data_IF_834848144909
#
_entry.id   IF_834848144909
#
_cell.length_a   1.000
_cell.length_b   1.000
_cell.length_c   1.000
_cell.angle_alpha   90.00
_cell.angle_beta   90.00
_cell.angle_gamma   90.00
#
_symmetry.space_group_name_H-M   'P 1'
#
loop_
_entity.id
_entity.type
_entity.pdbx_description
1 polymer ?
#
# COMPACT_ATOMS: atom_id res chain seq x y z
N UNK A 1 4.17 -12.85 -11.88
CA UNK A 1 2.76 -12.72 -11.92
C UNK A 1 1.91 -12.22 -10.50
N UNK A 2 0.93 -11.29 -10.94
CA UNK A 2 -0.11 -10.56 -10.10
C UNK A 2 -1.07 -11.41 -10.41
N UNK A 3 -2.20 -11.52 -9.37
CA UNK A 3 -3.14 -12.56 -9.81
C UNK A 3 -4.70 -11.49 -9.07
N UNK A 4 -5.67 -10.94 -9.31
CA UNK A 4 -6.65 -10.60 -8.74
C UNK A 4 -8.11 -11.00 -9.28
N UNK A 5 -8.74 -11.57 -7.96
CA UNK A 5 -10.04 -11.81 -8.05
C UNK A 5 -10.62 -10.73 -7.34
N UNK A 6 -12.19 -10.09 -8.39
CA UNK A 6 -12.76 -9.53 -7.96
C UNK A 6 -14.32 -10.18 -8.44
N UNK A 7 -15.03 -10.20 -6.80
CA UNK A 7 -15.76 -11.02 -6.30
C UNK A 7 -17.08 -10.60 -6.11
N UNK A 8 -18.14 -10.50 -6.38
CA UNK A 8 -19.39 -9.94 -5.99
C UNK A 8 -20.56 -11.16 -5.42
N UNK A 9 -21.12 -10.85 -4.26
CA UNK A 9 -21.82 -12.10 -3.57
C UNK A 9 -23.33 -11.82 -3.63
N UNK A 10 -24.02 -11.73 -4.89
CA UNK A 10 -25.44 -11.34 -4.91
C UNK A 10 -26.34 -11.95 -6.52
N UNK A 11 -27.14 -11.56 -6.27
CA UNK A 11 -27.82 -12.16 -7.91
C UNK A 11 -28.33 -11.04 -9.36
N UNK A 12 -27.87 -9.68 -8.46
CA UNK A 12 -27.76 -8.23 -8.92
C UNK A 12 -26.93 -8.11 -9.89
N UNK A 13 -27.44 -7.44 -11.16
CA UNK A 13 -26.33 -7.01 -12.25
C UNK A 13 -24.56 -6.94 -11.73
N UNK A 14 -23.85 -7.36 -12.34
CA UNK A 14 -22.50 -7.27 -11.81
C UNK A 14 -22.18 -5.50 -11.98
N UNK A 15 -22.15 -5.36 -10.60
CA UNK A 15 -21.14 -3.51 -10.59
C UNK A 15 -20.03 -3.31 -10.96
N UNK A 16 -19.42 -4.34 -11.65
CA UNK A 16 -18.57 -4.54 -12.38
C UNK A 16 -18.52 -3.34 -13.95
N UNK A 17 -19.71 -3.59 -14.17
CA UNK A 17 -20.45 -2.36 -15.70
C UNK A 17 -19.88 -1.40 -14.96
N UNK A 18 -19.58 -0.32 -14.06
CA UNK A 18 -19.64 0.39 -13.49
C UNK A 18 -18.39 0.92 -13.42
N UNK A 19 -17.21 -0.19 -13.43
CA UNK A 19 -15.88 -0.03 -12.88
C UNK A 19 -14.76 1.00 -14.07
N UNK A 20 -15.85 1.04 -15.07
CA UNK A 20 -14.91 1.58 -16.54
C UNK A 20 -15.70 3.52 -16.79
N UNK A 21 -16.14 3.99 -16.02
CA UNK A 21 -16.66 5.55 -15.86
C UNK A 21 -15.61 6.32 -15.52
N UNK A 22 -15.37 5.72 -14.06
CA UNK A 22 -14.50 7.24 -12.93
C UNK A 22 -13.23 6.50 -12.35
N UNK A 23 -12.30 5.65 -12.73
CA UNK A 23 -11.34 5.51 -12.48
C UNK A 23 -10.29 5.05 -13.95
N UNK A 24 -11.10 4.13 -14.38
CA UNK A 24 -10.55 3.94 -15.65
C UNK A 24 -10.16 5.36 -16.68
N UNK A 25 -10.70 6.42 -16.75
CA UNK A 25 -10.54 7.45 -17.63
C UNK A 25 -9.53 8.39 -16.79
N UNK A 26 -8.18 8.08 -16.25
CA UNK A 26 -7.33 9.06 -15.64
C UNK A 26 -6.25 8.57 -16.75
N UNK A 27 -5.47 9.66 -17.70
CA UNK A 27 -4.18 9.76 -18.30
C UNK A 27 -3.32 8.86 -17.83
N UNK A 28 -2.71 9.46 -16.57
CA UNK A 28 -2.07 9.15 -15.55
C UNK A 28 -2.87 8.42 -14.31
N UNK A 29 -2.57 6.98 -14.43
CA UNK A 29 -2.70 5.92 -13.24
C UNK A 29 -2.50 6.12 -11.97
N UNK A 30 -1.56 7.15 -11.86
CA UNK A 30 -0.91 7.61 -10.44
C UNK A 30 -1.74 9.00 -9.97
N UNK A 31 -2.15 9.74 -11.07
CA UNK A 31 -2.74 10.96 -10.07
C UNK A 31 -3.48 10.47 -8.72
N UNK A 32 -4.98 9.53 -8.77
CA UNK A 32 -5.64 9.58 -7.87
C UNK A 32 -5.01 9.39 -6.30
N UNK A 33 -3.94 8.77 -6.94
CA UNK A 33 -3.03 8.09 -5.67
C UNK A 33 -2.16 9.29 -4.73
N UNK A 34 -1.32 10.56 -5.59
CA UNK A 34 -0.72 11.61 -5.50
C UNK A 34 -2.02 12.28 -4.27
N UNK A 35 -1.15 12.46 -3.08
CA UNK A 35 -1.96 13.64 -2.52
C UNK A 35 -1.38 13.04 -0.44
N UNK A 36 -2.05 13.84 0.01
CA UNK A 36 -2.06 13.58 1.64
C UNK A 36 -3.36 12.05 2.19
N UNK A 37 -3.09 11.21 3.02
CA UNK A 37 -3.91 10.55 3.25
C UNK A 37 -3.69 10.22 4.67
N UNK A 38 -4.88 10.28 5.25
CA UNK A 38 -4.92 10.67 7.15
C UNK A 38 -5.51 8.82 7.37
N UNK A 39 -5.42 8.52 8.15
CA UNK A 39 -6.30 7.11 8.83
C UNK A 39 -5.72 6.43 9.65
N UNK A 40 -6.12 4.88 10.17
CA UNK A 40 -5.63 4.22 11.16
C UNK A 40 -5.38 2.92 10.92
N UNK A 41 -4.34 2.37 11.23
CA UNK A 41 -4.07 0.42 10.89
C UNK A 41 -4.27 -0.21 12.26
N UNK A 42 -4.27 -1.06 12.21
CA UNK A 42 -4.25 -2.51 12.80
C UNK A 42 -3.75 -3.48 12.46
N UNK A 43 -2.85 -3.63 13.08
CA UNK A 43 -1.57 -4.94 13.37
C UNK A 43 -1.91 -5.99 13.47
N UNK A 44 -2.31 -7.16 13.60
CA UNK A 44 -2.25 -8.44 14.40
C UNK A 44 -1.24 -9.50 13.64
N UNK A 45 -0.86 -10.03 14.73
CA UNK A 45 -0.06 -10.96 14.79
C UNK A 45 -0.50 -12.14 13.59
N UNK A 46 0.19 -12.68 13.34
CA UNK A 46 -0.02 -14.24 12.81
C UNK A 46 -0.46 -15.15 14.11
N UNK A 47 -1.13 -15.53 14.27
CA UNK A 47 -1.58 -16.27 15.64
C UNK A 47 -3.10 -15.64 15.94
N UNK A 48 -3.54 -16.67 16.83
CA UNK A 48 -4.88 -16.66 17.84
C UNK A 48 -4.92 -15.28 18.41
N UNK A 49 -4.00 -14.22 19.11
CA UNK A 49 -3.58 -13.15 19.93
C UNK A 49 -3.06 -11.94 19.72
N UNK A 50 -3.02 -10.81 20.20
CA UNK A 50 -2.50 -9.93 19.75
C UNK A 50 -2.90 -8.97 18.89
N UNK A 51 -3.85 -7.55 19.05
CA UNK A 51 -3.78 -6.46 17.80
C UNK A 51 -3.24 -5.02 18.17
N UNK A 52 -2.53 -4.88 17.77
CA UNK A 52 -1.98 -3.35 17.75
C UNK A 52 -2.65 -2.09 16.80
N UNK A 53 -3.08 -1.33 17.62
CA UNK A 53 -3.78 0.17 16.51
C UNK A 53 -2.95 0.66 16.93
N UNK A 54 -2.70 1.63 15.61
CA UNK A 54 -1.82 2.39 15.26
C UNK A 54 -2.25 3.74 14.70
N UNK A 55 -2.29 4.95 14.76
CA UNK A 55 -2.23 6.05 13.97
C UNK A 55 -1.82 6.07 12.99
N UNK A 56 -2.14 6.48 11.40
CA UNK A 56 -1.25 6.88 10.52
C UNK A 56 -1.56 8.02 9.41
N UNK A 57 -0.73 8.67 9.19
CA UNK A 57 -0.59 9.63 7.81
C UNK A 57 0.17 9.50 6.72
N UNK A 58 -0.29 9.21 6.13
CA UNK A 58 0.65 8.87 4.89
C UNK A 58 0.87 9.79 3.40
N UNK A 59 1.85 10.36 3.33
CA UNK A 59 1.85 11.28 2.13
C UNK A 59 2.42 10.56 0.65
N UNK A 60 1.94 10.95 -0.16
CA UNK A 60 2.35 10.30 -1.45
C UNK A 60 2.64 11.10 -2.39
N UNK A 61 3.56 11.99 -2.51
CA UNK A 61 3.83 13.43 -3.64
C UNK A 61 4.61 13.22 -4.78
N UNK A 62 3.92 13.41 -5.65
CA UNK A 62 5.13 13.88 -7.24
C UNK A 62 5.82 14.58 -7.54
N UNK A 63 7.55 14.53 -7.11
CA UNK A 63 8.35 15.51 -6.81
C UNK A 63 8.30 16.54 -8.51
N UNK A 64 8.68 15.97 -9.64
CA UNK A 64 8.81 16.12 -11.22
C UNK A 64 8.38 15.20 -11.80
N UNK A 65 7.07 16.04 -12.80
CA UNK A 65 5.92 15.47 -13.24
C UNK A 65 6.94 14.97 -14.31
N UNK A 66 8.36 15.71 -14.94
CA UNK A 66 8.77 15.58 -16.26
C UNK A 66 9.76 14.28 -15.77
N UNK A 67 10.73 14.33 -14.91
CA UNK A 67 11.66 13.24 -14.33
C UNK A 67 10.91 11.66 -13.43
N UNK A 68 9.48 12.09 -13.63
CA UNK A 68 8.88 10.43 -13.14
C UNK A 68 9.17 10.43 -11.61
N UNK A 69 9.80 11.46 -10.96
CA UNK A 69 10.31 11.31 -9.66
C UNK A 69 9.00 11.10 -8.82
N UNK A 70 9.07 10.07 -7.73
CA UNK A 70 7.79 9.75 -6.85
C UNK A 70 8.66 9.91 -5.31
N UNK A 71 8.11 10.53 -4.44
CA UNK A 71 8.44 10.63 -2.96
C UNK A 71 7.24 9.85 -2.44
N UNK A 72 7.32 8.61 -1.69
CA UNK A 72 6.19 8.66 -0.59
C UNK A 72 6.89 8.54 0.49
N UNK A 73 5.84 9.50 1.82
CA UNK A 73 6.47 9.74 2.78
C UNK A 73 5.53 8.96 3.86
N UNK A 74 5.98 7.87 4.39
CA UNK A 74 5.08 7.57 5.51
C UNK A 74 5.40 7.82 6.96
N UNK A 75 4.03 8.55 7.66
CA UNK A 75 4.47 8.65 9.30
C UNK A 75 3.64 7.66 9.99
N UNK A 76 3.90 6.74 10.66
CA UNK A 76 3.20 6.08 11.35
C UNK A 76 3.51 6.34 13.03
N UNK A 77 2.50 6.90 13.56
CA UNK A 77 2.53 6.93 15.28
C UNK A 77 1.67 6.58 15.89
N UNK A 78 2.14 4.90 16.31
CA UNK A 78 1.95 3.97 17.03
C UNK A 78 1.72 4.62 18.65
N UNK A 79 0.46 4.71 19.52
CA UNK A 79 -0.09 4.89 20.58
C UNK A 79 -0.39 3.48 21.37
N UNK A 80 0.69 3.08 21.85
CA UNK A 80 0.69 2.04 23.55
C UNK A 80 0.68 2.42 24.41
N UNK A 81 -0.19 2.24 25.14
CA UNK A 81 -0.31 2.69 26.67
C UNK A 81 0.59 3.17 27.46
N UNK A 82 2.14 2.91 27.00
CA UNK A 82 2.68 3.06 27.81
C UNK A 82 3.95 3.70 27.35
N UNK A 83 4.17 4.26 25.99
CA UNK A 83 4.93 4.79 25.06
C UNK A 83 4.23 5.50 23.65
N UNK A 84 4.16 6.88 23.43
CA UNK A 84 4.20 7.34 21.97
C UNK A 84 5.53 6.98 21.41
N UNK A 85 5.27 6.09 20.29
CA UNK A 85 6.34 5.95 19.29
C UNK A 85 5.94 6.12 17.96
N UNK A 86 7.06 7.14 17.54
CA UNK A 86 6.37 7.53 16.03
C UNK A 86 7.71 7.20 15.09
N UNK A 87 7.28 6.17 14.18
CA UNK A 87 8.14 5.51 13.26
C UNK A 87 7.95 6.53 11.88
N UNK A 88 9.00 7.38 11.58
CA UNK A 88 8.91 8.40 9.97
C UNK A 88 9.58 7.15 9.16
N UNK A 89 8.69 6.53 7.64
CA UNK A 89 9.73 6.36 6.48
C UNK A 89 9.35 6.55 5.41
N UNK A 90 10.82 7.30 4.62
CA UNK A 90 10.71 8.11 3.34
C UNK A 90 11.25 6.97 2.52
N UNK A 91 10.85 6.99 1.23
CA UNK A 91 11.25 6.52 0.04
C UNK A 91 11.11 7.00 -1.03
N UNK A 92 12.40 7.24 -1.89
CA UNK A 92 12.15 7.81 -2.89
C UNK A 92 12.34 7.36 -4.29
N UNK A 93 11.71 7.09 -5.18
CA UNK A 93 11.79 6.61 -6.47
C UNK A 93 11.24 6.87 -7.69
N UNK A 94 11.57 5.95 -8.46
CA UNK A 94 11.11 6.48 -10.20
C UNK A 94 9.49 5.83 -11.04
N UNK A 95 8.56 6.50 -11.44
CA UNK A 95 7.80 5.67 -12.64
C UNK A 95 8.15 5.21 -13.83
N UNK A 96 7.68 4.25 -13.65
CA UNK A 96 8.01 4.06 -15.25
C UNK A 96 6.76 2.85 -15.92
N UNK A 97 6.14 3.10 -16.66
CA UNK A 97 4.89 1.69 -17.30
C UNK A 97 4.38 1.04 -16.05
N UNK A 98 3.72 1.72 -15.33
CA UNK A 98 2.91 1.72 -14.36
C UNK A 98 3.40 1.16 -12.57
N UNK A 99 4.96 0.53 -13.45
CA UNK A 99 5.86 -0.10 -12.20
C UNK A 99 6.47 1.25 -11.31
N UNK A 100 6.25 1.56 -10.31
CA UNK A 100 6.97 2.38 -9.42
C UNK A 100 8.17 1.66 -8.59
N UNK A 101 9.16 1.84 -8.99
CA UNK A 101 10.27 0.99 -8.53
C UNK A 101 11.04 2.17 -7.53
N UNK A 102 11.69 1.99 -5.99
CA UNK A 102 11.57 2.89 -5.00
C UNK A 102 13.56 2.35 -4.99
N UNK A 103 14.32 3.40 -4.55
CA UNK A 103 15.92 2.93 -4.24
C UNK A 103 16.31 2.05 -3.10
N UNK A 104 15.29 1.67 -2.11
CA UNK A 104 15.64 1.07 -1.27
C UNK A 104 15.04 -0.80 -1.52
N UNK A 105 14.63 -0.84 -3.26
CA UNK A 105 14.63 -2.23 -3.31
C UNK A 105 13.06 -2.71 -2.90
N UNK A 106 11.90 -1.52 -3.02
CA UNK A 106 10.67 -1.75 -2.98
C UNK A 106 10.44 -1.69 -4.10
N UNK A 107 9.11 -2.11 -4.60
CA UNK A 107 8.34 -1.66 -5.99
C UNK A 107 6.95 -1.75 -6.04
N UNK A 108 6.04 -1.31 -6.77
CA UNK A 108 4.54 -1.09 -6.41
C UNK A 108 4.44 -0.87 -8.43
N UNK A 109 3.24 -2.17 -8.30
CA UNK A 109 2.80 -1.94 -9.64
C UNK A 109 1.51 -1.46 -9.78
N UNK A 110 0.63 -0.50 -10.38
CA UNK A 110 -0.57 0.23 -10.38
C UNK A 110 -1.03 -0.15 -11.13
N UNK A 111 -2.45 -0.76 -10.85
CA UNK A 111 -3.51 -1.97 -11.52
C UNK A 111 -5.05 -1.42 -11.78
N UNK A 112 -5.66 -1.69 -12.57
CA UNK A 112 -6.41 -1.52 -13.04
C UNK A 112 -7.89 -0.89 -12.25
N UNK A 113 -8.56 -0.38 -11.89
CA UNK A 113 -9.78 0.12 -10.85
C UNK A 113 -9.19 0.74 -9.69
N UNK A 114 -7.97 1.46 -9.52
CA UNK A 114 -7.45 2.07 -8.49
C UNK A 114 -7.10 1.14 -7.57
N UNK A 115 -6.59 0.07 -8.06
CA UNK A 115 -5.39 -1.00 -6.83
C UNK A 115 -4.16 -0.70 -7.37
N UNK A 116 -3.26 -1.15 -6.57
CA UNK A 116 -1.95 -2.01 -6.62
C UNK A 116 -1.68 -2.45 -5.82
N UNK A 117 -0.20 -3.43 -5.63
CA UNK A 117 0.10 -4.32 -5.45
C UNK A 117 2.49 -3.98 -4.99
N UNK A 118 1.99 -4.34 -4.12
CA UNK A 118 3.86 -3.75 -3.39
C UNK A 118 4.72 -5.24 -3.31
N UNK A 119 5.51 -5.45 -3.79
CA UNK A 119 6.53 -6.15 -3.23
C UNK A 119 7.96 -5.22 -3.48
N UNK A 120 8.80 -6.65 -2.46
CA UNK A 120 10.32 -6.65 -2.64
C UNK A 120 10.93 -6.74 -4.18
N UNK A 121 11.46 -6.19 -4.97
CA UNK A 121 12.18 -5.91 -6.27
C UNK A 121 12.92 -7.74 -6.17
N UNK A 122 13.76 -8.20 -5.26
CA UNK A 122 14.11 -9.60 -4.91
C UNK A 122 14.22 -9.84 -3.36
N UNK A 123 13.25 -10.78 -3.08
CA UNK A 123 12.82 -11.44 -2.06
C UNK A 123 14.37 -11.76 -1.56
N UNK A 124 15.40 -13.26 -2.47
CA UNK A 124 16.24 -13.35 -1.91
C UNK A 124 17.35 -12.72 -1.60
N UNK A 125 17.34 -11.23 -2.13
CA UNK A 125 18.61 -10.17 -1.37
C UNK A 125 17.85 -9.96 0.38
N UNK A 126 16.85 -10.03 0.45
CA UNK A 126 16.00 -9.73 1.71
C UNK A 126 16.83 -10.90 2.62
N UNK A 127 16.38 -12.28 2.07
CA UNK A 127 16.71 -13.22 2.58
C UNK A 127 18.17 -13.54 3.61
N UNK A 128 18.93 -13.06 2.01
CA UNK A 128 20.62 -13.25 1.96
C UNK A 128 20.98 -12.08 3.42
N UNK A 129 20.43 -10.72 3.15
CA UNK A 129 20.85 -10.24 3.87
C UNK A 129 20.06 -10.51 5.37
N UNK A 130 19.58 -11.09 5.89
CA UNK A 130 18.57 -11.46 7.23
C UNK A 130 17.71 -10.17 7.27
N UNK A 131 16.62 -9.83 6.19
CA UNK A 131 16.58 -8.77 6.23
C UNK A 131 14.80 -9.17 6.23
N UNK A 132 13.98 -8.56 7.29
CA UNK A 132 12.27 -8.66 7.10
C UNK A 132 11.76 -8.27 6.03
N UNK A 133 11.16 -8.27 5.42
CA UNK A 133 10.13 -7.49 4.61
C UNK A 133 8.26 -7.93 4.21
N UNK A 134 8.06 -7.13 3.39
CA UNK A 134 6.70 -7.15 3.27
C UNK A 134 5.84 -7.07 2.07
N UNK A 135 4.35 -7.43 1.86
CA UNK A 135 3.65 -7.52 0.75
C UNK A 135 2.92 -6.69 0.93
N UNK A 136 2.41 -5.80 -0.24
CA UNK A 136 1.18 -4.74 -0.27
C UNK A 136 0.51 -4.55 -1.38
N UNK A 137 -1.26 -5.20 -0.85
CA UNK A 137 -2.24 -4.63 -1.57
C UNK A 137 -3.13 -3.40 -1.19
N UNK A 138 -3.26 -2.70 -2.25
CA UNK A 138 -4.56 -1.44 -1.95
C UNK A 138 -5.21 -1.49 -2.78
N UNK A 139 -6.43 -1.30 -2.39
CA UNK A 139 -7.62 -0.69 -2.78
C UNK A 139 -8.02 0.47 -2.73
N UNK A 140 -8.71 1.32 -4.22
CA UNK A 140 -9.07 2.43 -3.48
C UNK A 140 -10.63 2.61 -3.83
N UNK A 141 -11.63 2.91 -3.04
CA UNK A 141 -12.96 2.94 -2.99
C UNK A 141 -13.60 3.49 -3.41
N UNK A 142 -12.96 4.59 -3.60
CA UNK A 142 -13.11 6.26 -3.96
C UNK A 142 -11.75 6.96 -3.77
N UNK A 143 -12.14 8.39 -5.11
CA UNK A 143 -10.87 9.14 -5.10
C UNK A 143 -10.53 9.67 -3.69
N UNK A 144 -11.25 9.18 -2.77
CA UNK A 144 -11.17 9.98 -1.37
C UNK A 144 -10.62 9.13 -0.59
N UNK A 145 -11.25 7.63 -0.37
CA UNK A 145 -10.92 6.82 0.45
C UNK A 145 -10.07 5.33 -0.35
N UNK A 146 -8.77 4.88 0.62
CA UNK A 146 -8.87 3.25 0.47
C UNK A 146 -8.38 2.43 1.66
N UNK A 147 -8.52 1.57 0.96
CA UNK A 147 -7.86 0.21 2.33
C UNK A 147 -6.67 -0.03 1.45
N UNK A 148 -6.12 -0.68 2.56
CA UNK A 148 -4.24 -1.02 2.05
C UNK A 148 -4.68 -2.47 3.08
N UNK A 149 -3.62 -3.58 2.92
CA UNK A 149 -3.37 -4.77 3.27
C UNK A 149 -1.90 -4.99 3.27
N UNK A 150 -1.29 -4.90 4.79
CA UNK A 150 0.20 -5.30 4.53
C UNK A 150 0.47 -6.62 5.04
N UNK A 151 0.99 -7.84 4.43
CA UNK A 151 1.47 -8.59 4.80
C UNK A 151 2.78 -8.86 5.05
N UNK A 152 3.88 -9.30 6.59
CA UNK A 152 4.68 -8.96 6.52
C UNK A 152 5.50 -10.08 7.22
N UNK A 153 6.83 -10.45 6.79
CA UNK A 153 7.37 -11.66 6.59
C UNK A 153 9.05 -11.28 7.14
N UNK A 154 8.81 -12.31 8.28
CA UNK A 154 10.33 -12.00 8.99
C UNK A 154 11.34 -12.48 8.17
N UNK A 155 12.65 -12.80 8.20
CA UNK A 155 13.92 -13.05 7.86
C UNK A 155 13.87 -14.26 7.00
N UNK A 156 13.51 -15.14 7.79
CA UNK A 156 13.16 -16.55 6.95
C UNK A 156 12.21 -16.72 5.94
N UNK A 157 11.31 -15.62 5.71
CA UNK A 157 10.20 -15.80 4.43
C UNK A 157 8.87 -16.16 5.31
N UNK A 158 8.33 -16.09 6.59
CA UNK A 158 7.44 -16.59 7.40
C UNK A 158 7.23 -15.42 7.57
N UNK A 159 5.55 -15.68 7.50
CA UNK A 159 4.69 -14.81 7.67
C UNK A 159 4.62 -14.58 9.22
N UNK A 160 4.58 -12.86 9.80
CA UNK A 160 4.72 -12.56 11.36
C UNK A 160 3.27 -11.89 11.72
N UNK A 161 3.06 -11.17 10.51
CA UNK A 161 2.26 -9.82 10.54
C UNK A 161 1.13 -9.76 9.67
N UNK A 162 -0.01 -9.18 9.79
CA UNK A 162 -1.12 -8.42 8.66
C UNK A 162 -1.35 -7.00 9.51
N UNK A 163 -1.13 -6.12 8.62
CA UNK A 163 -1.68 -4.94 8.94
C UNK A 163 -2.45 -4.12 7.97
N UNK A 164 -4.24 -3.94 8.72
CA UNK A 164 -5.17 -3.41 7.81
C UNK A 164 -5.32 -2.43 8.40
N UNK A 165 -4.89 -1.14 6.91
CA UNK A 165 -5.04 0.54 6.92
C UNK A 165 -6.35 0.56 6.33
N UNK A 166 -6.80 1.27 7.20
CA UNK A 166 -7.92 2.61 6.44
C UNK A 166 -7.74 3.41 6.25
N UNK A 167 -7.51 4.60 5.20
CA UNK A 167 -6.62 5.77 4.62
C UNK A 167 -8.66 6.62 3.75
N UNK A 168 -8.29 8.04 4.25
CA UNK A 168 -9.13 9.09 3.80
C UNK A 168 -8.00 9.86 3.18
N UNK A 169 -8.30 10.74 1.92
CA UNK A 169 -7.30 11.55 1.85
C UNK A 169 -7.88 12.95 2.02
N UNK A 170 -6.76 13.77 2.30
CA UNK A 170 -6.58 15.07 3.09
C UNK A 170 -6.24 16.08 1.70
#
# INVERSE_FOLDING_TARGET
MLVIFIEEKGNGMPAFSTWNSDISDFPDQIAPWVGRWEGHSVTKRSGVYGATIAKIKVGMYLLDKRKHIIVFLQDITSTNNESNTTTNVRWTGTISNNLVTFDGGFQLTLLPGGMYMGCPCDIGKNVAQSQSFHLEFCWMESPEKRQKLVRTYDVEGLVVSTTYFYEIKV
#
